data_IF_286517601183
#
_entry.id   IF_286517601183
#
_cell.length_a   1.000
_cell.length_b   1.000
_cell.length_c   1.000
_cell.angle_alpha   90.00
_cell.angle_beta   90.00
_cell.angle_gamma   90.00
#
_symmetry.space_group_name_H-M   'P 1'
#
loop_
_entity.id
_entity.type
_entity.pdbx_description
1 polymer ?
#
# COMPACT_ATOMS: atom_id res chain seq x y z
N UNK A 1 10.54 9.52 -7.85
CA UNK A 1 10.15 10.04 -6.46
C UNK A 1 8.96 8.62 -6.09
N UNK A 2 9.64 8.40 -5.21
CA UNK A 2 9.00 6.82 -4.39
C UNK A 2 7.91 7.90 -3.55
N UNK A 3 6.62 7.82 -3.82
CA UNK A 3 5.36 8.35 -2.91
C UNK A 3 5.42 7.33 -1.86
N UNK A 4 6.20 7.08 -0.56
CA UNK A 4 5.85 6.09 0.04
C UNK A 4 4.50 7.09 1.23
N UNK A 5 3.79 5.83 1.64
CA UNK A 5 2.43 6.37 2.48
C UNK A 5 3.20 5.50 3.51
N UNK A 6 3.10 6.20 5.21
CA UNK A 6 3.56 5.97 6.12
C UNK A 6 1.50 5.07 6.37
N UNK A 7 1.57 4.18 7.44
CA UNK A 7 -0.05 3.89 7.52
C UNK A 7 0.47 3.08 8.98
N UNK A 8 0.30 2.69 10.64
CA UNK A 8 0.15 2.08 11.30
C UNK A 8 0.08 0.39 11.07
N UNK A 9 0.67 -0.40 11.93
CA UNK A 9 0.72 -1.47 11.97
C UNK A 9 -0.62 -1.97 12.90
N UNK A 10 -1.95 -2.53 12.62
CA UNK A 10 -3.11 -2.90 13.21
C UNK A 10 -2.78 -3.63 14.15
N UNK A 11 -1.73 -4.34 14.48
CA UNK A 11 -1.26 -5.07 15.77
C UNK A 11 -0.37 -4.22 17.21
N UNK A 12 0.52 -3.99 16.30
CA UNK A 12 1.46 -3.08 17.47
C UNK A 12 1.57 -1.60 17.19
N UNK A 13 1.09 -0.99 16.20
CA UNK A 13 1.19 0.37 15.65
C UNK A 13 2.52 1.38 15.34
N UNK A 14 3.11 0.15 15.29
CA UNK A 14 4.51 0.94 14.55
C UNK A 14 4.11 1.07 13.30
N UNK A 15 4.84 1.97 12.54
CA UNK A 15 5.06 2.79 11.31
C UNK A 15 5.12 1.43 10.05
N UNK A 16 4.55 1.49 8.79
CA UNK A 16 4.69 0.42 7.80
C UNK A 16 4.62 1.53 6.93
N UNK A 17 5.41 1.38 6.20
CA UNK A 17 6.08 2.54 5.02
C UNK A 17 5.22 1.61 3.62
N UNK A 18 4.48 1.99 2.70
CA UNK A 18 4.07 1.44 1.75
C UNK A 18 4.07 2.08 0.36
N UNK A 19 4.67 1.29 -0.75
CA UNK A 19 4.43 1.78 -1.93
C UNK A 19 3.08 1.88 -2.37
N UNK A 20 2.52 2.64 -3.03
CA UNK A 20 1.05 2.51 -3.63
C UNK A 20 0.94 1.36 -4.91
N UNK A 21 1.84 1.90 -5.59
CA UNK A 21 2.46 0.99 -7.04
C UNK A 21 2.11 -0.76 -6.46
N UNK A 22 3.33 -0.78 -5.52
CA UNK A 22 3.46 -2.21 -5.06
C UNK A 22 1.93 -2.68 -4.36
N UNK A 23 1.34 -2.02 -3.60
CA UNK A 23 0.41 -2.69 -2.62
C UNK A 23 -0.91 -2.79 -3.68
N UNK A 24 -0.79 -1.94 -4.76
CA UNK A 24 -1.90 -2.18 -5.75
C UNK A 24 -1.27 -3.64 -6.90
N UNK A 25 -0.11 -3.91 -6.93
CA UNK A 25 0.08 -5.08 -7.50
C UNK A 25 -0.37 -6.77 -6.45
N UNK A 26 -0.43 -6.42 -5.46
CA UNK A 26 -1.17 -7.47 -4.25
C UNK A 26 0.40 -7.76 -3.12
N UNK A 27 1.81 -6.87 -3.11
CA UNK A 27 2.55 -7.06 -2.56
C UNK A 27 2.36 -7.25 -0.85
N UNK A 28 2.94 -7.73 -0.34
CA UNK A 28 3.09 -7.70 0.96
C UNK A 28 3.96 -7.08 1.88
N UNK A 29 3.59 -6.15 2.61
CA UNK A 29 4.67 -4.74 3.73
C UNK A 29 4.85 -5.97 4.89
N UNK A 30 5.37 -6.26 5.02
CA UNK A 30 5.81 -6.56 6.94
C UNK A 30 6.00 -5.64 7.94
N UNK A 31 5.38 -5.80 8.91
CA UNK A 31 5.80 -4.92 10.21
C UNK A 31 7.40 -4.62 10.11
N UNK A 32 7.61 -3.11 10.34
CA UNK A 32 9.20 -3.01 10.73
C UNK A 32 9.46 -3.28 12.16
N UNK A 33 8.69 -4.05 13.10
CA UNK A 33 9.05 -4.06 14.06
C UNK A 33 9.39 -5.77 14.63
N UNK A 34 10.40 -5.55 14.96
CA UNK A 34 10.78 -7.30 14.74
C UNK A 34 10.39 -8.39 15.73
N UNK A 35 9.45 -7.55 16.86
CA UNK A 35 8.88 -8.42 18.12
C UNK A 35 7.37 -8.79 17.50
N UNK A 36 6.75 -8.35 16.05
CA UNK A 36 5.74 -7.92 15.41
C UNK A 36 5.87 -8.78 14.02
N UNK A 37 5.35 -10.26 14.04
CA UNK A 37 4.93 -11.01 12.91
C UNK A 37 4.36 -10.40 11.88
N UNK A 38 3.32 -8.87 11.87
CA UNK A 38 2.54 -8.60 11.26
C UNK A 38 2.51 -8.38 9.34
N UNK A 39 2.14 -8.91 8.78
CA UNK A 39 1.88 -8.09 7.48
C UNK A 39 0.90 -8.07 6.73
N UNK A 40 0.41 -7.07 5.91
CA UNK A 40 -0.52 -6.05 5.49
C UNK A 40 -0.36 -6.24 3.89
N UNK A 41 -1.69 -6.66 2.98
CA UNK A 41 -1.52 -6.65 1.87
C UNK A 41 -3.17 -5.82 1.25
N UNK A 42 -3.27 -5.59 0.15
CA UNK A 42 -4.44 -5.11 -0.23
C UNK A 42 -5.75 -6.63 -0.31
N UNK A 43 -6.48 -6.67 0.05
CA UNK A 43 -7.57 -7.51 -0.17
C UNK A 43 -8.00 -7.59 -1.56
N UNK A 44 -7.59 -8.71 -1.91
CA UNK A 44 -8.01 -9.61 -3.51
C UNK A 44 -9.42 -9.21 -3.91
N UNK A 45 -10.43 -9.05 -2.90
CA UNK A 45 -11.56 -8.46 -3.85
C UNK A 45 -11.81 -7.08 -4.16
N UNK A 46 -10.88 -6.20 -3.36
CA UNK A 46 -10.40 -4.82 -3.69
C UNK A 46 -9.65 -4.58 -4.42
N UNK A 47 -8.63 -5.82 -4.61
CA UNK A 47 -7.26 -5.36 -5.52
C UNK A 47 -7.78 -4.60 -6.95
N UNK A 48 -8.96 -5.13 -7.64
CA UNK A 48 -8.59 -5.15 -8.86
C UNK A 48 -9.50 -3.25 -9.04
N UNK A 49 -10.00 -3.29 -8.18
CA UNK A 49 -11.41 -1.56 -7.76
C UNK A 49 -9.80 -0.81 -7.85
N UNK A 50 -9.36 -1.16 -6.53
CA UNK A 50 -8.23 -0.30 -5.91
C UNK A 50 -6.81 0.04 -7.39
N UNK A 51 -6.88 -0.69 -8.17
CA UNK A 51 -6.18 -0.79 -9.79
C UNK A 51 -6.40 0.44 -10.41
N UNK A 52 -7.68 -0.06 -10.55
CA UNK A 52 -8.78 0.92 -11.73
C UNK A 52 -8.36 2.59 -11.85
N UNK A 53 -8.50 2.36 -9.88
CA UNK A 53 -8.84 3.72 -9.62
C UNK A 53 -7.44 4.75 -9.57
N UNK A 54 -6.86 3.87 -9.13
CA UNK A 54 -5.17 4.11 -9.11
C UNK A 54 -4.38 4.67 -10.54
N UNK A 55 -4.99 3.58 -11.69
CA UNK A 55 -4.59 4.07 -12.94
C UNK A 55 -5.28 5.37 -13.61
N UNK A 56 -6.64 5.84 -12.86
CA UNK A 56 -6.93 6.74 -13.72
C UNK A 56 -6.66 7.88 -12.76
N UNK A 57 -6.71 7.90 -11.53
CA UNK A 57 -5.73 8.76 -10.50
C UNK A 57 -4.05 9.27 -11.56
N UNK A 58 -3.14 8.26 -11.73
CA UNK A 58 -2.05 8.47 -12.82
C UNK A 58 -2.09 9.29 -14.04
N UNK A 59 -3.35 8.92 -15.14
CA UNK A 59 -3.40 9.45 -15.33
C UNK A 59 -3.73 11.20 -15.70
N UNK A 60 -4.80 10.92 -14.94
CA UNK A 60 -4.87 12.40 -14.81
C UNK A 60 -3.87 13.50 -14.09
N UNK A 61 -2.99 12.74 -13.37
CA UNK A 61 -1.76 13.66 -12.79
C UNK A 61 -0.78 13.79 -13.77
N UNK A 62 -0.87 13.21 -14.80
CA UNK A 62 -0.29 13.59 -16.04
C UNK A 62 -0.71 14.90 -16.92
N UNK A 63 -1.68 14.72 -17.38
CA UNK A 63 -2.71 15.58 -17.80
C UNK A 63 -2.26 17.37 -17.19
N UNK A 64 -1.87 17.34 -16.00
CA UNK A 64 -1.77 18.58 -14.84
C UNK A 64 0.17 18.95 -15.20
#
# INVERSE_FOLDING_TARGET
MSNNTIINCPVCQSPIAIEPKLLMSGFKFKCGNHKCDASISISSDSQQVAKNAFGKFEKMKKEL
#
